data_IF_897986931057
#
_entry.id   IF_897986931057
#
_cell.length_a   1.000
_cell.length_b   1.000
_cell.length_c   1.000
_cell.angle_alpha   90.00
_cell.angle_beta   90.00
_cell.angle_gamma   90.00
#
_symmetry.space_group_name_H-M   'P 1'
#
loop_
_entity.id
_entity.type
_entity.pdbx_description
1 polymer ?
#
# COMPACT_ATOMS: atom_id res chain seq x y z
N UNK A 1 -2.05 -4.45 14.68
CA UNK A 1 -1.41 -4.32 16.00
C UNK A 1 -0.37 -5.17 16.05
N UNK A 2 -0.40 -5.98 15.65
CA UNK A 2 0.82 -7.44 16.06
C UNK A 2 2.10 -6.79 16.36
N UNK A 3 2.29 -6.16 14.63
CA UNK A 3 3.66 -5.47 14.01
C UNK A 3 4.36 -4.82 15.37
N UNK A 4 3.44 -3.63 15.39
CA UNK A 4 3.74 -1.89 15.97
C UNK A 4 3.79 -2.80 17.38
N UNK A 5 3.45 -3.62 18.28
CA UNK A 5 3.43 -4.03 19.23
C UNK A 5 4.88 -4.66 19.23
N UNK A 6 5.76 -5.29 18.77
CA UNK A 6 6.70 -6.12 18.70
C UNK A 6 7.92 -5.46 18.58
N UNK A 7 7.23 -3.86 18.65
CA UNK A 7 8.69 -2.87 17.83
C UNK A 7 8.84 -2.70 16.33
N UNK A 8 8.15 -3.22 15.49
CA UNK A 8 8.66 -3.41 14.12
C UNK A 8 7.39 -2.22 13.63
N UNK A 9 8.21 -1.38 12.79
CA UNK A 9 7.65 -0.28 12.06
C UNK A 9 6.75 -0.40 10.88
N UNK A 10 5.92 -0.29 11.29
CA UNK A 10 4.60 -0.94 10.17
C UNK A 10 3.87 0.33 9.99
N UNK A 11 2.83 0.41 8.77
CA UNK A 11 1.97 1.80 8.40
C UNK A 11 0.91 0.88 7.36
N UNK A 12 -0.23 1.68 8.19
CA UNK A 12 -1.47 1.14 6.79
C UNK A 12 -1.27 1.67 5.80
N UNK A 13 -1.97 0.70 4.20
CA UNK A 13 -1.39 1.64 3.55
C UNK A 13 -2.61 0.81 2.22
N UNK A 14 -3.59 1.43 1.50
CA UNK A 14 -4.09 0.99 0.24
C UNK A 14 -4.75 1.82 -0.10
N UNK A 15 -5.87 1.59 -1.35
CA UNK A 15 -6.59 2.06 -2.63
C UNK A 15 -7.69 2.46 -2.25
N UNK A 16 -8.48 3.37 -2.06
CA UNK A 16 -9.68 3.84 -2.21
C UNK A 16 -10.82 3.07 -3.31
N UNK A 17 -9.86 3.00 -4.68
CA UNK A 17 -10.76 2.60 -5.19
C UNK A 17 -10.03 1.86 -6.59
N UNK A 18 -10.13 0.49 -6.78
CA UNK A 18 -9.42 -0.34 -7.73
C UNK A 18 -9.46 0.36 -9.16
N UNK A 19 -8.81 0.51 -10.10
CA UNK A 19 -8.68 1.19 -11.12
C UNK A 19 -8.94 2.46 -11.45
N UNK A 20 -8.88 3.38 -10.83
CA UNK A 20 -9.70 4.68 -9.96
C UNK A 20 -11.21 4.77 -9.98
N UNK A 21 -12.01 3.62 -9.99
CA UNK A 21 -13.05 3.47 -10.18
C UNK A 21 -14.17 2.14 -8.70
N UNK A 22 -14.37 3.80 -8.17
CA UNK A 22 -15.44 3.01 -6.90
C UNK A 22 -16.26 2.24 -6.35
N UNK A 23 -16.79 1.44 -7.69
CA UNK A 23 -17.45 0.41 -7.68
C UNK A 23 -16.75 -0.80 -7.68
N UNK A 24 -15.53 -0.86 -8.16
CA UNK A 24 -14.33 -1.66 -7.86
C UNK A 24 -13.71 -2.19 -6.79
N UNK A 25 -14.22 -1.37 -5.84
CA UNK A 25 -13.73 -1.28 -4.84
C UNK A 25 -12.49 -0.99 -3.72
N UNK A 26 -11.99 -0.99 -2.67
CA UNK A 26 -11.42 -0.73 -1.83
C UNK A 26 -10.63 -1.62 -1.50
N UNK A 27 -9.05 -1.87 -1.16
CA UNK A 27 -8.44 -2.28 -0.79
C UNK A 27 -7.55 -2.04 0.45
N UNK A 28 -6.91 -2.77 1.27
CA UNK A 28 -5.95 -2.24 2.41
C UNK A 28 -4.74 -3.23 2.85
N UNK A 29 -3.49 -2.78 2.76
CA UNK A 29 -2.75 -3.94 3.25
C UNK A 29 -1.73 -3.20 4.31
N UNK A 30 -0.37 -3.53 4.69
CA UNK A 30 0.33 -3.19 5.66
C UNK A 30 2.14 -3.15 4.82
N UNK A 31 2.38 -2.27 5.04
CA UNK A 31 3.77 -2.08 4.79
C UNK A 31 4.82 -2.18 6.35
N UNK A 32 5.68 -2.65 5.78
CA UNK A 32 6.77 -3.27 7.20
C UNK A 32 8.39 -2.45 6.87
N UNK A 33 8.42 -1.83 7.85
CA UNK A 33 10.30 -1.75 7.39
C UNK A 33 11.49 -2.63 7.39
N UNK A 34 11.73 -3.19 6.62
CA UNK A 34 12.97 -3.82 6.46
C UNK A 34 14.40 -3.88 6.65
N UNK A 35 14.49 -2.21 6.76
CA UNK A 35 15.81 -1.44 6.82
C UNK A 35 16.59 -1.72 5.60
N UNK A 36 16.58 -2.33 4.62
CA UNK A 36 17.19 -2.61 3.14
C UNK A 36 15.97 -2.89 1.92
N UNK A 37 16.53 -2.64 0.40
CA UNK A 37 15.91 -2.60 -0.23
C UNK A 37 15.34 -3.52 -0.53
N UNK A 38 14.03 -3.80 -0.88
CA UNK A 38 13.28 -4.62 -1.51
C UNK A 38 13.39 -4.95 -2.75
N UNK A 39 12.68 -6.05 -3.45
CA UNK A 39 12.46 -6.09 -4.85
C UNK A 39 11.75 -4.59 -5.69
N UNK A 40 10.58 -4.36 -4.47
CA UNK A 40 9.62 -3.31 -5.10
C UNK A 40 10.62 -1.69 -4.89
N UNK A 41 11.92 -2.10 -4.77
CA UNK A 41 12.76 -1.27 -5.26
C UNK A 41 13.27 0.31 -3.63
N UNK A 42 12.47 -0.26 -2.43
CA UNK A 42 12.17 0.38 -1.13
C UNK A 42 12.54 -0.25 0.07
N UNK A 43 12.63 0.08 0.84
CA UNK A 43 12.84 -0.57 2.13
C UNK A 43 11.23 -1.06 3.04
N UNK A 44 10.25 -0.81 2.63
CA UNK A 44 9.20 -0.47 3.15
C UNK A 44 8.28 -1.78 2.26
N UNK A 45 8.65 -3.21 2.77
CA UNK A 45 8.13 -4.54 2.46
C UNK A 45 6.30 -3.99 2.34
N UNK A 46 5.66 -5.64 1.80
CA UNK A 46 4.51 -5.59 1.69
C UNK A 46 4.35 -6.55 2.16
N UNK A 47 2.60 -6.60 3.20
CA UNK A 47 2.34 -8.08 3.80
C UNK A 47 0.32 -7.56 3.59
N UNK A 48 -0.13 -8.56 3.15
CA UNK A 48 -1.54 -8.88 3.14
C UNK A 48 -1.95 -9.62 4.76
N UNK A 49 -2.80 -9.13 5.31
CA UNK A 49 -4.19 -9.92 5.64
C UNK A 49 -5.23 -10.97 5.29
N UNK A 50 -5.34 -11.94 5.92
CA UNK A 50 -6.15 -13.13 5.13
C UNK A 50 -7.13 -12.48 4.40
N UNK A 51 -7.65 -12.36 3.33
CA UNK A 51 -7.24 -14.29 2.53
C UNK A 51 -6.27 -13.31 1.45
N UNK A 52 -4.52 -13.64 2.31
CA UNK A 52 -3.55 -13.45 1.27
C UNK A 52 -2.96 -14.75 0.62
N UNK A 53 -2.10 -14.93 -0.56
CA UNK A 53 -1.43 -15.34 -1.08
C UNK A 53 -1.04 -16.51 -0.76
N UNK A 54 -0.81 -17.46 -0.55
CA UNK A 54 0.07 -18.55 0.39
C UNK A 54 1.27 -18.50 -0.03
N UNK A 55 2.46 -18.76 0.70
CA UNK A 55 3.66 -18.62 0.28
C UNK A 55 4.50 -17.00 0.25
N UNK A 56 3.28 -15.87 0.02
CA UNK A 56 4.09 -14.59 0.34
C UNK A 56 5.71 -14.45 0.71
N UNK A 57 6.59 -14.02 0.47
CA UNK A 57 7.83 -13.28 1.08
C UNK A 57 7.78 -11.65 1.25
N UNK A 58 8.59 -11.40 2.14
CA UNK A 58 8.69 -9.90 2.60
C UNK A 58 8.94 -9.20 1.30
N UNK A 59 10.12 -9.96 0.58
CA UNK A 59 11.21 -9.13 -0.24
C UNK A 59 10.09 -8.94 -1.77
N UNK A 60 9.69 -10.37 -1.88
CA UNK A 60 8.98 -9.82 -3.50
C UNK A 60 7.39 -9.57 -3.23
N UNK A 61 7.14 -8.53 -4.07
CA UNK A 61 6.03 -7.93 -4.28
C UNK A 61 4.86 -9.02 -4.99
N UNK A 62 5.42 -9.44 -5.72
CA UNK A 62 4.94 -10.93 -6.69
C UNK A 62 3.64 -12.12 -6.37
N UNK A 63 4.32 -11.98 -5.20
CA UNK A 63 3.93 -13.10 -3.95
C UNK A 63 2.18 -12.18 -3.54
N UNK A 64 2.09 -11.09 -3.81
CA UNK A 64 1.04 -10.20 -3.20
C UNK A 64 -0.34 -10.11 -4.40
N UNK A 65 -1.02 -10.96 -3.82
CA UNK A 65 -2.57 -10.89 -4.44
C UNK A 65 -2.57 -9.24 -5.36
N UNK A 66 -2.58 -8.50 -5.04
CA UNK A 66 -3.24 -7.15 -5.19
C UNK A 66 -1.87 -6.77 -6.26
N UNK A 67 -0.80 -7.10 -6.34
CA UNK A 67 0.62 -6.57 -7.39
C UNK A 67 0.67 -7.38 -8.34
N UNK A 68 -0.20 -7.09 -9.21
CA UNK A 68 -0.51 -7.03 -10.54
C UNK A 68 -0.32 -6.24 -11.99
N UNK A 69 -0.40 -6.95 -13.00
CA UNK A 69 -0.48 -5.55 -13.81
C UNK A 69 -1.89 -5.52 -14.30
N UNK A 70 -2.83 -6.29 -14.30
CA UNK A 70 -4.15 -5.73 -14.34
C UNK A 70 -4.68 -4.70 -13.50
N UNK A 71 -3.62 -4.80 -12.06
CA UNK A 71 -4.38 -3.96 -10.90
C UNK A 71 -3.62 -2.50 -11.28
N UNK A 72 -2.41 -2.91 -11.79
CA UNK A 72 -1.82 -0.98 -11.47
C UNK A 72 -1.67 -0.59 -13.08
N UNK A 73 -1.23 -1.26 -14.65
CA UNK A 73 -0.89 -1.27 -15.77
C UNK A 73 -1.60 -0.27 -16.12
N UNK A 74 -1.29 0.94 -16.21
CA UNK A 74 -2.78 2.03 -16.96
C UNK A 74 -3.98 2.24 -16.13
N UNK A 75 -4.12 1.61 -14.87
CA UNK A 75 -5.33 1.42 -14.34
C UNK A 75 -6.28 2.70 -13.81
N UNK A 76 -5.17 3.49 -13.48
CA UNK A 76 -5.49 4.57 -12.23
C UNK A 76 -5.37 4.64 -11.08
N UNK A 77 -5.17 3.26 -10.50
CA UNK A 77 -5.25 2.24 -9.34
C UNK A 77 -4.69 3.82 -8.48
N UNK A 78 -4.76 4.63 -7.64
CA UNK A 78 -3.73 5.62 -6.54
C UNK A 78 -3.57 4.55 -5.29
N UNK A 79 -2.62 4.61 -4.62
CA UNK A 79 -1.92 3.78 -3.35
C UNK A 79 -1.69 5.11 -2.64
N UNK A 80 -2.06 5.38 -1.13
CA UNK A 80 -1.69 6.19 -0.64
C UNK A 80 -1.26 4.96 0.87
N UNK A 81 -0.07 5.82 1.69
CA UNK A 81 0.51 5.12 2.88
C UNK A 81 -0.06 6.21 4.00
N UNK A 82 -0.05 5.62 5.06
CA UNK A 82 -0.86 6.14 6.49
C UNK A 82 1.08 6.57 6.62
N UNK A 83 0.98 8.47 7.20
CA UNK A 83 2.24 8.80 7.96
C UNK A 83 1.93 9.30 9.06
N UNK A 84 3.21 9.26 10.45
CA UNK A 84 3.07 9.97 11.48
C UNK A 84 3.23 11.36 11.53
N UNK A 85 3.86 11.70 10.50
CA UNK A 85 4.45 13.37 10.67
C UNK A 85 3.52 13.66 9.83
N UNK A 86 2.82 15.19 10.23
CA UNK A 86 2.27 16.23 9.58
C UNK A 86 3.27 17.03 8.30
N UNK A 87 4.23 16.93 8.38
CA UNK A 87 5.53 17.93 7.25
C UNK A 87 5.39 17.39 5.92
N UNK A 88 4.68 16.53 5.62
CA UNK A 88 4.39 16.44 4.18
C UNK A 88 3.83 16.83 2.95
N UNK A 89 3.86 16.70 1.64
CA UNK A 89 3.33 17.53 0.29
C UNK A 89 1.87 17.26 0.70
N UNK A 90 1.03 17.74 2.00
CA UNK A 90 -0.58 17.91 2.04
C UNK A 90 -1.63 16.42 1.76
N UNK A 91 -0.43 15.32 1.68
CA UNK A 91 -1.59 14.48 1.18
C UNK A 91 -2.00 13.46 2.41
N UNK A 92 -3.22 12.87 2.09
CA UNK A 92 -4.33 12.42 3.84
C UNK A 92 -4.28 11.17 2.30
N UNK A 93 -4.31 10.29 3.75
CA UNK A 93 -4.99 8.75 3.58
C UNK A 93 -6.41 8.61 3.08
N UNK A 94 -6.59 8.10 2.31
CA UNK A 94 -8.53 8.19 2.06
C UNK A 94 -9.09 7.46 2.79
N UNK A 95 -9.94 7.44 3.31
CA UNK A 95 -10.78 6.57 4.06
C UNK A 95 -11.87 6.13 3.40
N UNK A 96 -11.67 4.78 3.00
CA UNK A 96 -13.27 4.53 1.70
C UNK A 96 -14.25 4.36 2.25
N UNK A 97 -14.53 4.52 3.47
CA UNK A 97 -15.94 5.13 4.36
C UNK A 97 -16.31 6.25 4.49
N UNK A 98 -15.19 7.48 4.38
CA UNK A 98 -15.41 8.65 4.41
C UNK A 98 -14.34 9.78 3.50
N UNK A 99 -14.85 9.90 2.66
CA UNK A 99 -13.33 10.29 1.60
C UNK A 99 -13.16 11.70 1.82
N UNK A 100 -14.15 12.28 2.44
CA UNK A 100 -13.97 13.72 2.46
C UNK A 100 -12.84 14.48 3.89
N UNK A 101 -12.81 13.20 4.88
CA UNK A 101 -11.86 12.67 5.91
C UNK A 101 -10.31 12.94 5.85
N UNK A 102 -9.73 14.08 6.01
CA UNK A 102 -8.16 14.63 5.67
C UNK A 102 -7.74 14.08 7.17
N UNK A 103 -8.39 13.69 8.20
CA UNK A 103 -7.53 13.96 9.71
C UNK A 103 -6.50 12.62 9.64
N UNK A 104 -6.63 11.60 8.73
CA UNK A 104 -5.34 11.08 8.24
C UNK A 104 -4.31 11.47 7.39
N UNK A 105 -3.28 11.59 8.01
CA UNK A 105 -2.04 12.15 6.95
C UNK A 105 -1.41 11.24 6.44
N UNK A 106 -1.32 11.27 4.79
CA UNK A 106 -0.88 10.04 4.40
C UNK A 106 0.21 10.42 3.00
N UNK A 107 0.95 9.76 2.51
CA UNK A 107 1.92 10.55 1.51
C UNK A 107 1.31 9.23 0.11
N UNK A 108 1.45 10.11 -1.45
CA UNK A 108 1.02 8.50 -2.66
C UNK A 108 2.38 7.92 -2.65
N UNK A 109 1.89 6.57 -2.78
CA UNK A 109 2.85 5.68 -2.90
C UNK A 109 2.15 5.61 -4.37
N UNK A 110 1.51 5.69 -5.27
CA UNK A 110 1.19 5.25 -6.71
C UNK A 110 2.41 4.85 -7.66
N UNK A 111 2.94 5.79 -8.00
CA UNK A 111 4.36 5.75 -8.91
C UNK A 111 5.17 4.34 -8.57
N UNK A 112 5.45 4.42 -7.18
CA UNK A 112 6.23 2.87 -6.37
C UNK A 112 5.59 1.57 -6.87
N UNK A 113 3.88 1.92 -6.92
CA UNK A 113 2.92 0.75 -6.67
C UNK A 113 3.07 0.00 -7.92
N UNK A 114 3.40 1.31 -8.63
CA UNK A 114 3.17 1.03 -10.76
C UNK A 114 4.06 0.57 -10.80
N UNK A 115 5.59 1.23 -10.62
CA UNK A 115 6.47 0.23 -11.36
C UNK A 115 7.06 -1.14 -10.60
N UNK A 116 6.50 -0.94 -9.21
CA UNK A 116 6.55 -2.46 -8.72
C UNK A 116 5.53 -3.67 -9.26
N UNK A 117 4.30 -3.07 -9.43
CA UNK A 117 3.58 -4.14 -9.88
C UNK A 117 3.48 -4.60 -10.79
N UNK A 118 3.61 -3.90 -12.15
CA UNK A 118 3.92 -3.60 -13.24
C UNK A 118 4.82 -5.07 -14.05
N UNK A 119 6.09 -5.21 -12.77
CA UNK A 119 6.87 -6.51 -12.99
C UNK A 119 6.65 -7.50 -13.06
N UNK A 120 5.35 -7.91 -12.39
CA UNK A 120 4.75 -9.42 -12.06
C UNK A 120 3.99 -8.80 -13.46
#
# INVERSE_FOLDING_TARGET
DALRTAGVPARLVGTPAWQGNMSHGNHNWVEVYVGGTTDSGDAWAFIEGAPAGGGESLDNPCDKWFCNPGHFNFSGTEVFATRYDRGGDGAFYPMAWDMANHGVVGEDRSALYEAACNKC
#
